data_IF_899933912631
#
_entry.id   IF_899933912631
#
_cell.length_a   1.000
_cell.length_b   1.000
_cell.length_c   1.000
_cell.angle_alpha   90.00
_cell.angle_beta   90.00
_cell.angle_gamma   90.00
#
_symmetry.space_group_name_H-M   'P 1'
#
loop_
_entity.id
_entity.type
_entity.pdbx_description
1 polymer ?
#
# COMPACT_ATOMS: atom_id res chain seq x y z
N UNK A 1 4.35 -6.17 7.97
CA UNK A 1 3.27 -5.82 7.99
C UNK A 1 2.45 -6.64 8.60
N UNK A 2 1.67 -7.64 8.08
CA UNK A 2 0.95 -9.22 8.70
C UNK A 2 1.40 -9.41 10.00
N UNK A 3 2.89 -10.09 10.34
CA UNK A 3 3.39 -9.85 11.59
C UNK A 3 3.07 -8.97 12.25
N UNK A 4 3.60 -7.55 12.45
CA UNK A 4 3.73 -6.40 13.43
C UNK A 4 2.17 -6.86 13.76
N UNK A 5 0.86 -6.83 12.70
CA UNK A 5 -0.51 -6.53 12.91
C UNK A 5 -0.55 -7.56 14.18
N UNK A 6 -0.16 -8.94 13.85
CA UNK A 6 -0.52 -10.00 14.79
C UNK A 6 -0.18 -10.30 15.92
N UNK A 7 1.26 -9.87 15.96
CA UNK A 7 1.94 -9.36 17.24
C UNK A 7 1.96 -8.10 18.27
N UNK A 8 0.77 -7.36 17.48
CA UNK A 8 0.56 -6.05 18.49
C UNK A 8 -1.31 -5.92 18.26
N UNK A 9 -1.78 -6.36 17.34
CA UNK A 9 -2.82 -6.04 17.09
C UNK A 9 -3.79 -5.12 16.65
N UNK A 10 -2.37 -3.95 16.22
CA UNK A 10 -2.32 -2.83 15.79
C UNK A 10 -1.58 -2.90 14.32
N UNK A 11 -2.00 -1.71 13.28
CA UNK A 11 -1.12 -1.95 11.97
C UNK A 11 0.16 -1.07 12.38
N UNK A 12 1.05 -1.45 11.77
CA UNK A 12 2.59 -0.66 11.86
C UNK A 12 2.08 0.99 11.17
N UNK A 13 2.59 1.57 11.59
CA UNK A 13 2.23 3.28 11.21
C UNK A 13 3.28 3.72 10.50
N UNK A 14 4.61 2.96 10.49
CA UNK A 14 5.46 3.31 9.33
C UNK A 14 6.22 2.12 9.02
N UNK A 15 7.61 2.00 8.25
CA UNK A 15 8.49 1.43 7.52
C UNK A 15 9.34 0.66 8.45
N UNK A 16 9.74 1.53 9.82
CA UNK A 16 10.89 1.01 10.48
C UNK A 16 9.66 0.47 11.60
N UNK A 17 8.13 0.25 12.32
CA UNK A 17 7.59 -0.11 12.65
C UNK A 17 7.54 -1.48 12.04
N UNK A 18 7.26 -1.63 11.06
CA UNK A 18 6.89 -3.00 9.98
C UNK A 18 8.02 -3.90 10.06
N UNK A 19 9.17 -3.43 10.28
CA UNK A 19 10.66 -4.27 10.28
C UNK A 19 10.95 -3.96 9.00
N UNK A 20 11.06 -3.13 8.01
CA UNK A 20 11.59 -2.78 6.71
C UNK A 20 12.54 -1.63 6.62
N UNK A 21 13.31 -1.28 5.80
CA UNK A 21 13.94 -0.26 5.43
C UNK A 21 13.22 0.74 5.87
N UNK A 22 13.96 1.78 6.44
CA UNK A 22 12.95 3.22 7.41
C UNK A 22 13.07 4.09 6.51
N UNK A 23 14.13 4.41 5.45
CA UNK A 23 13.41 5.08 4.11
C UNK A 23 12.86 4.78 3.37
N UNK A 24 11.65 4.97 2.62
CA UNK A 24 10.63 4.86 1.47
C UNK A 24 11.69 4.17 0.46
N UNK A 25 12.80 5.48 -0.03
CA UNK A 25 13.53 5.65 -1.01
C UNK A 25 14.59 4.39 -0.98
N UNK A 26 15.00 3.71 0.09
CA UNK A 26 15.47 2.45 0.01
C UNK A 26 14.82 1.52 -0.52
N UNK A 27 13.63 1.35 -0.69
CA UNK A 27 12.74 0.21 -1.13
C UNK A 27 12.29 0.89 -2.67
N UNK A 28 13.31 0.44 -3.38
CA UNK A 28 13.22 0.84 -4.86
C UNK A 28 13.44 -0.08 -5.71
N UNK A 29 12.94 0.42 -6.93
CA UNK A 29 13.27 -0.89 -8.31
C UNK A 29 13.77 0.10 -9.64
N UNK A 30 13.65 -0.78 -10.94
CA UNK A 30 13.83 -0.52 -11.86
C UNK A 30 12.80 0.34 -12.59
N UNK A 31 10.94 0.54 -11.83
CA UNK A 31 10.35 1.22 -12.22
C UNK A 31 9.45 2.17 -11.34
N UNK A 32 10.17 1.94 -10.21
CA UNK A 32 9.17 2.14 -8.69
C UNK A 32 10.42 2.87 -7.76
N UNK A 33 9.82 4.50 -7.26
CA UNK A 33 10.54 4.81 -7.02
C UNK A 33 10.91 4.69 -5.17
N UNK A 34 9.86 4.61 -4.32
CA UNK A 34 9.51 4.30 -3.20
C UNK A 34 8.56 3.43 -2.55
N UNK A 35 8.50 2.94 -2.07
CA UNK A 35 7.36 2.10 -1.19
C UNK A 35 7.35 2.81 0.54
N UNK A 36 6.33 3.26 1.02
CA UNK A 36 5.74 3.27 1.76
C UNK A 36 5.01 2.79 2.96
N UNK A 37 5.25 2.16 3.73
CA UNK A 37 3.95 2.02 4.72
C UNK A 37 3.66 2.64 5.64
N UNK A 38 2.28 3.08 5.57
CA UNK A 38 1.76 4.14 6.00
C UNK A 38 0.46 3.19 7.34
N UNK A 39 0.24 3.16 8.32
CA UNK A 39 -0.80 2.75 9.54
C UNK A 39 -0.97 0.91 8.84
N UNK A 40 0.05 0.25 8.30
CA UNK A 40 0.31 -1.15 7.15
C UNK A 40 -0.63 -1.04 6.33
N UNK A 41 -1.11 0.25 5.33
CA UNK A 41 -1.15 -0.02 3.99
C UNK A 41 -0.03 0.49 3.25
N UNK A 42 0.57 -0.69 2.15
CA UNK A 42 1.61 -0.28 1.79
C UNK A 42 1.68 0.74 0.16
N UNK A 43 2.67 1.64 0.10
CA UNK A 43 2.01 2.56 -1.41
C UNK A 43 3.18 2.26 -1.64
N UNK A 44 3.39 1.74 -3.24
CA UNK A 44 4.48 2.22 -4.30
C UNK A 44 4.04 3.26 -5.02
N UNK A 45 5.53 3.99 -5.46
CA UNK A 45 5.06 4.85 -6.26
C UNK A 45 6.18 4.92 -7.04
N UNK A 46 5.61 5.07 -8.57
CA UNK A 46 6.24 5.04 -9.56
C UNK A 46 7.11 6.06 -9.70
N UNK A 47 7.98 5.58 -10.87
CA UNK A 47 9.41 6.75 -11.23
C UNK A 47 9.11 7.84 -12.00
N UNK A 48 9.40 8.84 -11.99
CA UNK A 48 9.09 10.02 -13.33
C UNK A 48 9.60 9.70 -14.41
N UNK A 49 10.74 8.90 -14.42
CA UNK A 49 11.38 8.79 -15.69
C UNK A 49 11.39 7.51 -15.58
N UNK A 50 11.92 6.57 -16.63
CA UNK A 50 12.41 5.16 -17.54
C UNK A 50 10.68 4.28 -17.47
N UNK A 51 9.79 5.10 -17.15
CA UNK A 51 8.16 4.44 -16.96
C UNK A 51 7.32 4.64 -18.39
N UNK A 52 6.18 4.45 -18.28
CA UNK A 52 5.32 4.30 -19.40
C UNK A 52 4.57 5.68 -18.51
N UNK A 53 4.30 6.95 -19.75
CA UNK A 53 3.63 8.68 -19.79
C UNK A 53 2.93 8.27 -18.47
N UNK A 54 2.29 7.74 -18.98
CA UNK A 54 0.26 7.65 -18.61
C UNK A 54 0.62 7.24 -16.48
N UNK A 55 1.86 6.81 -16.39
CA UNK A 55 1.99 5.97 -15.03
C UNK A 55 3.18 6.67 -14.29
N UNK A 56 3.66 7.62 -14.47
CA UNK A 56 4.49 8.21 -13.98
C UNK A 56 4.20 9.19 -12.68
N UNK A 57 5.15 8.99 -11.93
CA UNK A 57 4.92 9.45 -9.92
C UNK A 57 3.63 9.26 -9.53
N UNK A 58 2.79 7.79 -10.61
CA UNK A 58 1.68 7.45 -10.06
C UNK A 58 2.05 6.05 -9.33
N UNK A 59 0.45 5.99 -8.31
CA UNK A 59 0.57 4.67 -6.94
C UNK A 59 -0.15 4.20 -6.91
N UNK A 60 0.18 2.94 -6.39
CA UNK A 60 -1.35 1.85 -6.38
C UNK A 60 -1.00 1.50 -4.40
N UNK A 61 -1.35 0.85 -3.95
CA UNK A 61 -1.71 0.51 -2.75
C UNK A 61 -1.94 -0.78 -2.44
N UNK A 62 -1.07 -1.97 -1.45
CA UNK A 62 -1.63 -2.99 -0.57
C UNK A 62 -2.01 -2.88 0.68
N UNK A 63 -3.14 -2.98 1.13
CA UNK A 63 -3.84 -3.24 2.38
C UNK A 63 -4.93 -4.12 2.66
N UNK A 64 -4.65 -4.48 4.17
CA UNK A 64 -5.05 -6.07 4.53
C UNK A 64 -6.19 -5.22 5.63
N UNK A 65 -7.04 -6.57 5.82
CA UNK A 65 -8.01 -6.08 6.81
C UNK A 65 -8.35 -7.61 7.29
N UNK A 66 -8.66 -7.27 9.05
CA UNK A 66 -8.80 -8.30 9.85
C UNK A 66 -10.01 -9.30 9.50
N UNK A 67 -9.77 -10.93 9.56
CA UNK A 67 -10.42 -11.45 9.00
C UNK A 67 -10.24 -13.03 9.71
N UNK A 68 -11.21 -12.80 11.18
CA UNK A 68 -11.35 -14.18 12.40
C UNK A 68 -9.88 -14.80 12.25
N UNK A 69 -9.00 -13.80 12.96
CA UNK A 69 -7.73 -14.33 13.70
C UNK A 69 -6.55 -14.51 12.12
N UNK A 70 -6.60 -14.17 11.31
CA UNK A 70 -5.48 -13.82 10.21
C UNK A 70 -6.29 -12.33 9.37
N UNK A 71 -5.57 -11.81 8.37
CA UNK A 71 -5.73 -10.87 7.71
C UNK A 71 -5.92 -11.35 6.07
N UNK A 72 -6.80 -10.45 6.04
CA UNK A 72 -6.98 -10.39 3.60
C UNK A 72 -6.53 -9.54 3.51
N UNK A 73 -5.93 -9.63 2.47
CA UNK A 73 -5.09 -8.22 1.82
C UNK A 73 -5.81 -8.07 0.59
N UNK A 74 -5.42 -6.86 0.08
CA UNK A 74 -5.97 -6.68 -1.29
C UNK A 74 -4.85 -5.39 -1.74
N UNK A 75 -4.91 -5.28 -3.47
CA UNK A 75 -4.80 -4.49 -4.36
C UNK A 75 -5.30 -3.63 -5.05
N UNK A 76 -4.67 -2.34 -5.08
CA UNK A 76 -5.63 -1.80 -6.14
C UNK A 76 -5.21 0.06 -6.20
N UNK A 77 -6.47 1.03 -6.72
CA UNK A 77 -5.65 2.16 -6.34
C UNK A 77 -5.34 2.40 -4.76
N UNK A 78 -4.40 3.62 -4.87
CA UNK A 78 -3.83 3.85 -3.63
C UNK A 78 -5.24 4.79 -2.31
N UNK A 79 -4.53 4.17 -1.57
CA UNK A 79 -5.37 4.38 -0.57
C UNK A 79 -5.16 4.82 0.76
N UNK A 80 -5.42 5.44 1.90
CA UNK A 80 -4.99 5.42 3.41
C UNK A 80 -5.84 5.13 3.99
N UNK A 81 -5.39 5.21 5.31
CA UNK A 81 -6.00 4.66 6.71
C UNK A 81 -6.04 5.41 8.01
N UNK A 82 -6.98 5.95 8.86
CA UNK A 82 -6.89 7.34 9.55
C UNK A 82 -6.33 6.81 10.66
N UNK A 83 -5.86 5.61 11.39
CA UNK A 83 -5.14 5.12 12.00
C UNK A 83 -4.82 3.38 12.09
N UNK A 84 -4.44 3.49 12.85
CA UNK A 84 -3.65 1.66 13.36
C UNK A 84 -4.13 0.85 13.33
N UNK A 85 -5.65 1.16 14.67
CA UNK A 85 -6.69 0.36 15.50
C UNK A 85 -7.68 0.19 14.15
N UNK A 86 -7.45 0.48 12.49
CA UNK A 86 -9.09 0.55 11.70
C UNK A 86 -8.65 -0.38 10.91
N UNK A 87 -9.47 -0.91 10.19
CA UNK A 87 -9.78 -1.81 9.10
C UNK A 87 -10.19 -1.22 7.74
N UNK A 88 -10.70 -0.09 7.76
CA UNK A 88 -11.11 0.87 7.03
C UNK A 88 -9.99 1.69 6.50
N UNK A 89 -10.13 1.73 5.09
CA UNK A 89 -9.21 2.87 4.17
C UNK A 89 -10.18 3.72 2.85
N UNK A 90 -9.54 4.73 2.89
CA UNK A 90 -10.29 5.72 2.18
C UNK A 90 -9.42 5.80 0.81
N UNK A 91 -10.23 5.94 -0.61
CA UNK A 91 -9.36 6.36 -1.52
C UNK A 91 -8.52 7.35 -1.91
N UNK A 92 -6.83 7.32 -2.14
CA UNK A 92 -6.24 8.35 -2.03
C UNK A 92 -6.27 8.91 -3.69
N UNK A 93 -5.20 10.14 -4.17
CA UNK A 93 -4.97 10.61 -5.06
C UNK A 93 -3.58 10.44 -5.71
N UNK A 94 -3.63 10.89 -7.04
CA UNK A 94 -2.29 10.19 -8.03
C UNK A 94 -2.35 8.27 -8.36
N UNK A 95 -3.64 8.03 -8.20
CA UNK A 95 -3.74 6.84 -8.56
C UNK A 95 -3.56 6.47 -10.50
N UNK A 96 -2.90 5.18 -9.69
CA UNK A 96 -2.67 4.25 -11.36
C UNK A 96 -4.33 3.90 -12.13
N UNK A 97 -4.07 4.56 -13.46
CA UNK A 97 -5.46 4.15 -14.46
C UNK A 97 -5.59 2.44 -13.80
N UNK A 98 -6.93 2.19 -13.54
CA UNK A 98 -7.19 0.80 -13.52
C UNK A 98 -6.90 0.00 -15.19
N UNK A 99 -6.57 0.52 -15.76
CA UNK A 99 -6.25 -0.25 -17.24
C UNK A 99 -5.11 -0.36 -17.09
N UNK A 100 -4.03 -0.05 -16.70
CA UNK A 100 -2.76 -0.41 -15.91
C UNK A 100 -2.62 -1.43 -15.00
N UNK A 101 -3.64 -1.43 -14.00
CA UNK A 101 -3.38 -2.56 -12.88
C UNK A 101 -3.72 -4.01 -13.64
N UNK A 102 -2.93 -4.77 -13.29
CA UNK A 102 -3.33 -6.35 -13.08
C UNK A 102 -4.97 -6.67 -12.92
N UNK A 103 -5.34 -7.18 -13.18
CA UNK A 103 -6.67 -8.46 -13.20
C UNK A 103 -6.79 -8.03 -11.58
N UNK A 104 -5.95 -8.81 -10.58
CA UNK A 104 -5.83 -9.06 -9.36
C UNK A 104 -5.73 -7.80 -8.84
N UNK A 105 -4.97 -6.41 -9.24
CA UNK A 105 -4.96 -5.35 -8.30
C UNK A 105 -5.90 -4.38 -8.50
N UNK A 106 -6.79 -4.53 -8.65
CA UNK A 106 -8.36 -3.50 -9.04
C UNK A 106 -9.37 -3.90 -7.89
N UNK A 107 -8.80 -3.86 -6.60
CA UNK A 107 -10.02 -3.83 -5.90
C UNK A 107 -9.93 -2.16 -5.18
N UNK A 108 -11.16 -2.10 -4.49
CA UNK A 108 -11.94 -1.27 -4.05
C UNK A 108 -11.52 -1.06 -2.86
N UNK A 109 -11.41 0.44 -2.50
CA UNK A 109 -10.92 0.39 -1.06
C UNK A 109 -12.32 -0.31 0.03
N UNK A 110 -13.91 -0.12 -0.28
CA UNK A 110 -14.46 -0.75 0.62
C UNK A 110 -14.74 -2.51 -0.11
N UNK A 111 -13.70 -3.35 -0.37
CA UNK A 111 -13.65 -4.82 -0.80
C UNK A 111 -13.19 -5.20 0.79
N UNK A 112 -14.32 -6.17 1.16
CA UNK A 112 -14.39 -7.20 2.18
C UNK A 112 -13.69 -8.29 2.02
#
# INVERSE_FOLDING_TARGET
VTEYYLNHGTWPENNTSAGVASSATDIKGKYVQSVTVANGVVTAEMKSDGVNKEIQGKRLSLWAKRQDGSVKWFCGQPVTRTGDNDDTVADANNAIDTKHLPSTCRDKSTAK
#
